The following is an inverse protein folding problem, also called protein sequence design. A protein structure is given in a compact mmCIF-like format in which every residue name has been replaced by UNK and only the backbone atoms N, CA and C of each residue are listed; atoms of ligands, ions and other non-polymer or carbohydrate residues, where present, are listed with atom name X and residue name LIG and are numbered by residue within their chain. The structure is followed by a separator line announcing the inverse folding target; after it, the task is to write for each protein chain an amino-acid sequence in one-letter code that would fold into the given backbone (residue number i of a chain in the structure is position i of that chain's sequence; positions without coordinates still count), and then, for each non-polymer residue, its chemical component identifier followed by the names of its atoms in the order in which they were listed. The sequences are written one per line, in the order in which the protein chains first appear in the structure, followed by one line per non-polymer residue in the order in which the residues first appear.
data_IF_793251867365
#
_entry.id   IF_793251867365
#
_cell.length_a   1.000
_cell.length_b   1.000
_cell.length_c   1.000
_cell.angle_alpha   90.00
_cell.angle_beta   90.00
_cell.angle_gamma   90.00
#
_symmetry.space_group_name_H-M   'P 1'
#
loop_
_entity.id
_entity.type
_entity.pdbx_description
1 polymer ?
#
# COMPACT_ATOMS: atom_id res chain seq x y z
N UNK A 1 10.25 14.71 -3.07
CA UNK A 1 10.04 15.60 -2.41
C UNK A 1 10.24 17.03 -1.96
N UNK A 2 9.46 18.29 -1.89
CA UNK A 2 10.07 19.89 -2.07
C UNK A 2 10.21 19.80 -0.55
N UNK A 3 10.97 20.85 -0.79
CA UNK A 3 11.37 21.13 0.89
C UNK A 3 10.21 21.75 1.70
N UNK A 4 8.81 22.21 1.63
CA UNK A 4 7.64 22.75 1.82
C UNK A 4 6.61 21.15 2.77
N UNK A 5 7.03 20.22 1.46
CA UNK A 5 6.61 18.90 1.87
C UNK A 5 7.10 18.43 2.60
N UNK A 6 8.06 18.61 2.59
CA UNK A 6 9.18 17.54 4.00
C UNK A 6 9.31 18.37 5.15
N UNK A 7 8.74 19.72 5.20
CA UNK A 7 8.10 20.24 6.35
C UNK A 7 7.05 19.88 6.98
N UNK A 8 6.27 20.04 5.91
CA UNK A 8 5.23 19.21 6.68
C UNK A 8 4.90 17.68 7.06
N UNK A 9 5.37 16.86 6.44
CA UNK A 9 5.52 15.64 6.77
C UNK A 9 5.98 15.26 8.41
N UNK A 10 6.90 15.85 8.23
CA UNK A 10 7.82 15.90 9.86
C UNK A 10 6.99 16.65 10.83
N UNK A 11 6.04 17.50 10.75
CA UNK A 11 5.04 18.43 11.52
C UNK A 11 3.66 17.01 11.76
N UNK A 12 3.84 16.34 10.86
CA UNK A 12 2.69 15.43 10.99
C UNK A 12 3.02 14.35 11.82
N UNK A 13 4.29 14.23 11.50
CA UNK A 13 5.08 12.56 12.21
C UNK A 13 4.84 13.36 13.74
N UNK A 14 5.57 14.41 13.88
CA UNK A 14 5.81 14.86 15.46
C UNK A 14 4.57 15.03 16.31
N UNK A 15 3.24 15.45 15.47
CA UNK A 15 1.97 15.52 16.17
C UNK A 15 1.12 13.89 16.08
N UNK A 16 1.89 13.04 15.48
CA UNK A 16 1.04 12.01 15.71
C UNK A 16 1.88 10.86 16.64
N UNK A 17 3.42 11.31 16.36
CA UNK A 17 4.33 10.43 17.59
C UNK A 17 3.64 10.23 18.82
N UNK A 18 3.11 10.83 19.77
CA UNK A 18 2.67 10.59 20.82
C UNK A 18 1.93 9.25 21.22
N UNK A 19 1.35 9.29 19.54
CA UNK A 19 -0.12 7.90 19.86
C UNK A 19 0.57 6.40 19.38
N UNK A 20 1.67 7.00 19.47
CA UNK A 20 2.08 5.36 18.69
C UNK A 20 3.24 4.87 19.77
N UNK A 21 3.22 3.99 20.05
CA UNK A 21 4.14 3.22 20.71
C UNK A 21 5.70 2.35 19.64
N UNK A 22 5.82 3.58 18.63
CA UNK A 22 7.21 2.92 17.60
C UNK A 22 6.99 3.92 17.02
N UNK A 23 8.33 4.51 16.65
CA UNK A 23 8.85 5.69 15.70
C UNK A 23 8.14 5.56 14.46
N UNK A 24 7.18 6.38 14.15
CA UNK A 24 6.30 6.66 12.54
C UNK A 24 7.79 7.05 11.91
N UNK A 25 7.38 6.10 10.25
CA UNK A 25 8.41 6.68 9.52
C UNK A 25 7.75 7.54 8.66
N UNK A 26 6.44 7.59 8.36
CA UNK A 26 5.40 8.34 7.50
C UNK A 26 3.89 8.69 8.46
N UNK A 27 3.44 9.77 7.78
CA UNK A 27 2.10 10.21 8.90
C UNK A 27 1.31 10.92 7.48
N UNK A 28 0.00 10.41 7.17
CA UNK A 28 -0.63 11.36 6.01
C UNK A 28 -1.72 11.70 6.75
N UNK A 29 -2.64 12.81 6.55
CA UNK A 29 -3.68 13.54 7.01
C UNK A 29 -5.01 12.69 5.84
N UNK A 30 -6.03 12.81 6.59
CA UNK A 30 -7.44 12.04 5.88
C UNK A 30 -8.46 12.84 5.90
N UNK A 31 -9.20 12.59 5.26
CA UNK A 31 -10.36 13.25 6.06
C UNK A 31 -11.52 11.84 5.27
N UNK A 32 -12.60 12.38 5.49
CA UNK A 32 -14.04 11.74 4.25
C UNK A 32 -14.38 11.89 3.68
N UNK A 33 -14.33 11.47 2.13
CA UNK A 33 -14.11 11.62 0.77
C UNK A 33 -15.77 12.87 0.34
N UNK A 34 -14.98 13.96 -0.49
CA UNK A 34 -16.01 14.79 -0.89
C UNK A 34 -15.85 16.00 0.09
N UNK A 35 -15.01 15.85 1.60
CA UNK A 35 -14.86 16.96 2.21
C UNK A 35 -13.79 17.48 1.87
N UNK A 36 -13.92 19.08 2.52
CA UNK A 36 -12.61 20.29 2.19
C UNK A 36 -12.58 20.60 3.12
N UNK A 37 -10.96 21.55 2.40
CA UNK A 37 -11.41 22.44 4.09
C UNK A 37 -12.40 23.99 3.67
N UNK A 38 -12.96 24.12 4.65
CA UNK A 38 -13.98 25.06 4.90
C UNK A 38 -15.05 24.47 4.72
N UNK A 39 -15.57 23.27 4.32
CA UNK A 39 -16.95 22.19 4.75
C UNK A 39 -17.78 22.72 5.76
N UNK A 40 -18.72 22.79 5.86
CA UNK A 40 -19.77 23.15 6.92
C UNK A 40 -19.83 21.37 7.31
N UNK A 41 -19.67 21.47 9.28
CA UNK A 41 -20.04 20.70 9.57
C UNK A 41 -21.74 19.46 9.35
N UNK A 42 -21.94 18.52 8.93
CA UNK A 42 -23.26 17.92 8.15
C UNK A 42 -23.83 17.98 7.19
N UNK A 43 -22.91 19.05 5.94
CA UNK A 43 -23.17 19.09 4.56
C UNK A 43 -22.00 18.68 3.78
N UNK A 44 -21.18 17.99 4.50
CA UNK A 44 -19.74 17.45 3.32
C UNK A 44 -19.13 16.54 4.19
N UNK A 45 -18.51 15.48 3.04
CA UNK A 45 -18.19 14.38 3.62
C UNK A 45 -18.96 12.88 3.10
N UNK A 46 -18.36 12.05 2.76
CA UNK A 46 -18.99 10.32 2.50
C UNK A 46 -19.10 9.76 3.36
N UNK A 47 -19.99 9.91 5.04
CA UNK A 47 -19.44 9.54 6.10
C UNK A 47 -20.00 7.49 5.84
N UNK A 48 -20.63 6.96 4.69
CA UNK A 48 -21.23 6.40 4.71
C UNK A 48 -19.83 5.49 4.17
N UNK A 49 -18.98 6.12 3.47
CA UNK A 49 -17.73 5.60 3.16
C UNK A 49 -16.52 5.77 4.30
N UNK A 50 -16.81 6.55 5.30
CA UNK A 50 -15.76 6.86 6.46
C UNK A 50 -15.64 5.67 8.07
N UNK A 51 -17.14 4.40 7.68
CA UNK A 51 -16.71 3.58 8.32
C UNK A 51 -16.65 3.36 9.90
N UNK A 52 -16.69 4.40 10.16
CA UNK A 52 -16.97 5.32 12.24
C UNK A 52 -15.84 5.96 12.01
N UNK A 53 -14.46 6.02 10.81
CA UNK A 53 -13.89 6.90 11.43
C UNK A 53 -14.01 7.93 11.60
N UNK A 54 -13.78 8.68 12.53
CA UNK A 54 -13.21 10.29 12.83
C UNK A 54 -13.29 11.22 11.28
N UNK A 55 -13.81 12.71 11.34
CA UNK A 55 -14.01 13.03 9.88
C UNK A 55 -12.44 13.39 9.78
N UNK A 56 -11.65 13.85 10.34
CA UNK A 56 -10.34 14.14 10.46
C UNK A 56 -9.34 13.16 11.04
N UNK A 57 -7.99 12.80 10.04
CA UNK A 57 -8.06 11.66 10.67
C UNK A 57 -6.30 11.62 10.42
N UNK A 58 -5.26 11.32 11.56
CA UNK A 58 -3.97 11.37 10.62
C UNK A 58 -3.82 9.92 10.96
N UNK A 59 -3.21 9.40 9.50
CA UNK A 59 -2.96 7.43 9.50
C UNK A 59 -1.22 7.93 9.81
N UNK A 60 -0.56 7.29 10.51
CA UNK A 60 0.70 6.79 10.50
C UNK A 60 1.02 5.22 10.06
N UNK A 61 2.09 5.19 9.67
CA UNK A 61 2.38 4.05 9.91
C UNK A 61 4.36 4.44 10.43
N UNK A 62 4.43 3.02 11.49
CA UNK A 62 5.85 2.73 12.12
C UNK A 62 6.39 1.63 11.80
N UNK A 63 7.46 1.21 12.18
CA UNK A 63 8.20 -0.08 11.50
C UNK A 63 7.44 -1.53 12.05
N UNK A 64 6.49 -1.42 12.22
CA UNK A 64 5.17 -3.25 12.43
C UNK A 64 3.93 -1.97 12.39
N UNK A 65 3.51 -1.47 12.32
CA UNK A 65 2.04 -1.00 13.07
C UNK A 65 1.85 0.30 12.50
N UNK A 66 0.23 0.43 11.73
CA UNK A 66 -0.31 1.73 11.41
C UNK A 66 -1.26 2.12 12.67
N UNK A 67 -1.10 3.47 12.83
CA UNK A 67 -1.84 4.01 14.38
C UNK A 67 -2.87 4.94 13.97
N UNK A 68 -4.30 4.93 14.18
CA UNK A 68 -5.12 5.75 13.35
C UNK A 68 -5.43 6.65 14.26
N UNK A 69 -5.19 8.07 14.39
CA UNK A 69 -5.18 8.99 15.61
C UNK A 69 -6.57 10.06 14.99
N UNK A 70 -7.62 10.33 15.59
CA UNK A 70 -8.38 11.35 15.26
C UNK A 70 -7.52 13.17 15.92
N UNK A 71 -8.03 13.89 15.01
CA UNK A 71 -7.51 15.41 15.04
C UNK A 71 -8.35 16.34 15.36
N UNK A 72 -7.63 16.90 16.56
CA UNK A 72 -8.57 18.28 16.59
C UNK A 72 -9.36 18.89 15.39
N UNK A 73 -10.47 19.53 15.60
CA UNK A 73 -11.73 19.74 14.62
C UNK A 73 -11.10 21.02 14.26
N UNK A 74 -10.59 22.01 14.71
CA UNK A 74 -9.87 23.15 14.02
C UNK A 74 -8.64 23.38 13.74
N UNK A 75 -7.44 22.08 13.87
CA UNK A 75 -6.22 22.21 13.52
C UNK A 75 -6.26 20.68 13.41
N UNK A 76 -6.67 19.86 11.96
CA UNK A 76 -7.12 18.79 11.49
C UNK A 76 -5.10 18.23 11.18
N UNK A 77 -4.25 19.01 11.45
CA UNK A 77 -3.06 18.27 11.26
C UNK A 77 -2.47 17.78 12.70
N UNK A 78 -2.99 18.17 13.76
CA UNK A 78 -2.94 18.09 15.38
C UNK A 78 -3.77 16.93 15.86
N UNK A 79 -3.08 15.42 16.35
CA UNK A 79 -3.57 14.26 16.43
C UNK A 79 -4.15 14.83 18.10
N UNK A 80 -5.05 14.37 18.68
CA UNK A 80 -6.07 14.80 19.51
C UNK A 80 -6.11 13.22 20.36
N UNK A 81 -5.77 11.90 19.74
CA UNK A 81 -6.44 10.57 20.54
C UNK A 81 -6.58 9.69 19.37
N UNK A 82 -5.96 8.77 20.11
CA UNK A 82 -5.99 7.07 19.22
C UNK A 82 -7.53 6.76 19.22
N UNK A 83 -7.49 6.23 17.78
CA UNK A 83 -8.90 5.57 17.56
C UNK A 83 -8.48 3.83 17.49
N UNK A 84 -7.04 3.82 16.99
CA UNK A 84 -7.07 2.04 17.00
C UNK A 84 -5.23 1.84 16.51
N UNK A 85 -4.90 0.63 16.66
CA UNK A 85 -3.48 0.24 15.83
C UNK A 85 -3.76 -1.39 15.35
N UNK A 86 -3.05 -1.49 14.12
CA UNK A 86 -3.40 -2.57 13.60
C UNK A 86 -1.96 -2.97 13.01
N UNK A 87 -1.55 -4.56 13.20
CA UNK A 87 -0.47 -5.00 12.30
C UNK A 87 -0.58 -4.30 11.05
N UNK A 88 1.34 -3.75 10.46
CA UNK A 88 0.97 -3.11 9.16
C UNK A 88 0.69 -4.31 8.13
N UNK A 89 1.21 -4.97 8.76
CA UNK A 89 1.42 -6.65 7.02
C UNK A 89 -0.28 -7.20 7.07
N UNK A 90 -0.85 -6.87 7.58
CA UNK A 90 -1.91 -7.48 8.15
C UNK A 90 -3.29 -6.90 7.36
N UNK A 91 -2.90 -5.30 6.94
CA UNK A 91 -3.90 -4.85 6.13
C UNK A 91 -3.84 -4.73 5.04
N UNK A 92 -5.09 -3.97 4.49
CA UNK A 92 -4.90 -3.51 2.83
C UNK A 92 -5.05 -2.06 2.37
N UNK A 93 -4.30 -1.32 1.71
CA UNK A 93 -4.32 0.01 1.39
C UNK A 93 -4.94 0.16 0.06
N UNK A 94 -5.36 -0.04 -0.38
CA UNK A 94 -5.83 0.18 -1.95
C UNK A 94 -6.44 1.85 -2.41
N UNK A 95 -5.27 2.08 -3.29
CA UNK A 95 -5.88 3.67 -4.16
C UNK A 95 -7.26 3.28 -4.87
N UNK A 96 -8.44 4.27 -4.64
CA UNK A 96 -9.87 3.99 -5.07
C UNK A 96 -10.14 5.61 -6.39
N UNK A 97 -10.43 5.76 -6.87
CA UNK A 97 -10.87 7.03 -7.79
C UNK A 97 -12.34 6.95 -7.82
N UNK A 98 -12.87 7.79 -7.16
CA UNK A 98 -14.26 8.04 -6.73
C UNK A 98 -14.96 9.52 -7.27
N UNK A 99 -16.31 9.55 -8.25
CA UNK A 99 -16.57 10.62 -8.70
C UNK A 99 -17.20 11.37 -7.96
N UNK A 100 -16.81 12.41 -8.20
CA UNK A 100 -17.20 13.97 -8.34
C UNK A 100 -18.38 14.29 -8.49
N UNK A 101 -19.03 14.37 -7.78
CA UNK A 101 -20.74 14.71 -8.34
C UNK A 101 -21.25 16.18 -7.48
N UNK A 102 -21.82 16.94 -8.61
CA UNK A 102 -22.42 18.22 -8.28
C UNK A 102 -23.86 17.72 -8.70
N UNK A 103 -25.20 17.11 -8.27
CA UNK A 103 -26.15 17.01 -8.86
C UNK A 103 -26.10 15.64 -9.87
N UNK A 104 -26.59 15.78 -11.03
CA UNK A 104 -26.25 14.76 -11.77
C UNK A 104 -24.85 15.02 -12.77
N UNK A 105 -24.20 16.33 -12.66
CA UNK A 105 -23.46 16.56 -13.11
C UNK A 105 -21.71 16.14 -12.35
N UNK A 106 -21.15 15.15 -13.34
CA UNK A 106 -19.59 14.67 -12.75
C UNK A 106 -18.45 16.04 -13.28
N UNK A 107 -17.67 16.56 -12.05
CA UNK A 107 -16.66 17.31 -11.86
C UNK A 107 -15.65 16.99 -11.77
N UNK A 108 -15.13 15.58 -12.16
CA UNK A 108 -13.96 15.09 -11.53
C UNK A 108 -13.97 14.17 -10.79
N UNK A 109 -13.11 13.65 -10.47
CA UNK A 109 -12.91 12.20 -10.07
C UNK A 109 -12.01 13.02 -7.50
N UNK A 110 -12.41 12.41 -7.16
CA UNK A 110 -11.40 12.25 -5.64
C UNK A 110 -10.96 11.00 -5.62
N UNK A 111 -9.68 11.55 -5.57
CA UNK A 111 -8.23 10.35 -5.06
C UNK A 111 -8.78 9.94 -3.36
N UNK A 112 -9.42 8.93 -3.51
CA UNK A 112 -9.08 8.03 -1.75
C UNK A 112 -8.59 6.75 -1.70
N UNK A 113 -8.10 6.42 -0.59
CA UNK A 113 -7.49 5.49 -0.24
C UNK A 113 -8.47 4.06 0.63
N UNK A 114 -8.78 3.12 0.06
CA UNK A 114 -9.46 2.01 0.61
C UNK A 114 -8.71 1.29 2.01
N UNK A 115 -9.17 1.13 3.10
CA UNK A 115 -8.45 0.59 4.15
C UNK A 115 -9.13 -0.83 4.67
N UNK A 116 -8.48 -1.71 4.25
CA UNK A 116 -9.12 -3.00 5.07
C UNK A 116 -8.30 -3.29 6.14
N UNK A 117 -8.62 -3.17 7.43
CA UNK A 117 -8.45 -3.06 8.80
C UNK A 117 -9.06 -4.19 9.79
N UNK A 118 -8.15 -5.18 9.81
CA UNK A 118 -8.32 -6.05 10.96
C UNK A 118 -9.86 -5.96 12.11
N UNK A 119 -10.66 -7.01 11.39
CA UNK A 119 -11.96 -6.65 12.46
C UNK A 119 -12.55 -5.19 12.58
N UNK A 120 -12.79 -4.95 11.27
CA UNK A 120 -13.33 -3.51 10.73
C UNK A 120 -13.91 -4.32 9.56
N UNK A 121 -15.22 -3.11 9.45
CA UNK A 121 -15.19 -2.94 8.35
C UNK A 121 -14.50 -1.76 7.44
N UNK A 122 -14.34 -2.27 5.31
CA UNK A 122 -13.43 -1.48 5.04
C UNK A 122 -13.85 -0.11 4.93
N UNK A 123 -12.57 0.74 4.95
CA UNK A 123 -12.94 2.51 5.30
C UNK A 123 -12.23 2.97 3.99
N UNK A 124 -13.01 4.27 3.36
CA UNK A 124 -12.72 5.11 2.26
C UNK A 124 -12.44 6.06 2.73
N UNK A 125 -11.05 7.00 2.73
CA UNK A 125 -10.63 8.14 3.17
C UNK A 125 -10.23 9.09 1.89
N UNK A 126 -10.24 10.03 1.98
CA UNK A 126 -9.28 11.10 0.76
C UNK A 126 -8.42 11.55 2.01
N UNK A 127 -7.09 11.24 0.99
CA UNK A 127 -5.81 12.05 1.28
C UNK A 127 -5.67 13.59 0.96
N UNK A 128 -5.57 14.08 2.60
CA UNK A 128 -5.22 15.76 2.51
C UNK A 128 -3.27 15.95 2.35
N UNK A 129 -3.10 16.16 0.98
CA UNK A 129 -1.86 16.36 0.49
C UNK A 129 -0.81 15.45 -0.10
N UNK A 130 0.73 14.86 0.02
CA UNK A 130 0.93 14.38 -0.67
C UNK A 130 2.00 13.50 0.60
N UNK A 131 1.62 13.63 1.35
CA UNK A 131 2.51 12.29 2.64
C UNK A 131 2.00 11.42 2.38
N UNK A 132 0.67 11.01 1.76
CA UNK A 132 0.11 9.60 1.89
C UNK A 132 1.43 8.79 1.03
N UNK A 133 1.83 9.28 -0.04
CA UNK A 133 2.94 8.58 -0.89
C UNK A 133 4.12 7.61 -0.03
N UNK A 134 4.34 8.73 1.12
CA UNK A 134 5.47 8.00 1.68
C UNK A 134 4.53 6.95 2.94
N UNK A 135 3.53 6.98 3.33
CA UNK A 135 2.66 5.85 4.03
C UNK A 135 2.31 5.06 2.86
N UNK A 136 1.95 5.36 2.03
CA UNK A 136 1.91 4.31 0.83
C UNK A 136 3.16 3.08 0.72
N UNK A 137 4.22 4.26 0.49
CA UNK A 137 5.66 3.40 0.42
C UNK A 137 5.81 2.94 2.05
N UNK A 138 5.67 3.14 2.78
CA UNK A 138 5.89 2.29 4.01
C UNK A 138 4.81 1.14 4.60
N UNK A 139 3.60 1.79 4.29
CA UNK A 139 2.98 0.40 3.98
C UNK A 139 3.47 -1.05 3.24
N UNK A 140 3.90 -0.51 1.56
CA UNK A 140 4.76 -1.43 1.17
C UNK A 140 5.61 -2.19 1.38
N UNK A 141 6.43 -1.28 1.73
CA UNK A 141 7.68 -2.06 2.53
C UNK A 141 7.21 -2.77 3.35
N UNK A 142 6.30 -2.41 4.52
CA UNK A 142 6.31 -2.99 5.69
C UNK A 142 5.45 -4.42 5.67
N UNK A 143 4.72 -4.35 4.07
CA UNK A 143 3.95 -6.51 3.56
C UNK A 143 5.37 -6.97 3.73
N UNK A 144 4.92 -8.20 5.02
CA UNK A 144 6.08 -9.14 4.73
C UNK A 144 6.74 -9.35 3.03
N UNK A 145 7.48 -8.88 3.15
CA UNK A 145 8.25 -8.56 1.63
C UNK A 145 7.59 -10.26 0.98
N UNK A 146 6.83 -9.83 -0.25
CA UNK A 146 6.05 -10.65 -1.12
C UNK A 146 7.64 -11.66 -1.86
N UNK A 147 8.80 -11.54 -0.94
CA UNK A 147 9.97 -12.16 -1.27
C UNK A 147 10.71 -12.94 -0.21
N UNK A 148 9.60 -13.00 0.81
CA UNK A 148 10.16 -13.91 2.16
C UNK A 148 10.39 -15.14 1.41
N UNK A 149 11.35 -15.95 1.24
CA UNK A 149 11.44 -17.66 0.98
C UNK A 149 10.58 -17.95 2.19
N UNK A 150 10.02 -17.66 3.41
CA UNK A 150 9.23 -18.69 4.08
C UNK A 150 8.04 -18.61 3.55
N UNK A 151 7.89 -20.02 3.39
CA UNK A 151 6.70 -20.90 3.16
C UNK A 151 6.66 -20.43 1.44
N UNK A 152 7.47 -20.41 0.71
CA UNK A 152 7.69 -20.32 -0.89
C UNK A 152 7.31 -21.48 -1.06
N UNK A 153 6.68 -21.98 -2.10
CA UNK A 153 5.98 -23.01 -2.70
C UNK A 153 7.00 -23.14 -4.11
N UNK A 154 7.10 -22.32 -4.81
CA UNK A 154 6.81 -22.30 -6.21
C UNK A 154 7.64 -21.22 -7.00
N UNK A 155 8.98 -20.93 -7.87
CA UNK A 155 9.10 -19.83 -8.58
C UNK A 155 8.81 -19.89 -9.56
N UNK A 156 8.44 -19.12 -10.42
CA UNK A 156 8.09 -19.24 -12.23
C UNK A 156 8.32 -17.89 -12.61
N UNK A 157 9.04 -17.91 -13.96
CA UNK A 157 9.15 -17.04 -14.67
C UNK A 157 7.66 -16.87 -16.05
N UNK A 158 7.40 -16.06 -15.85
CA UNK A 158 6.63 -16.14 -17.02
C UNK A 158 6.72 -14.65 -17.86
N UNK A 159 6.42 -14.90 -19.00
CA UNK A 159 6.81 -14.05 -20.59
C UNK A 159 5.39 -13.80 -21.16
N UNK A 160 4.91 -12.32 -21.31
CA UNK A 160 3.94 -12.53 -21.99
C UNK A 160 4.08 -11.94 -23.27
N UNK A 161 2.86 -11.41 -23.81
CA UNK A 161 3.23 -10.89 -25.41
C UNK A 161 3.65 -9.21 -25.50
N UNK A 162 4.39 -8.97 -26.43
CA UNK A 162 4.89 -7.39 -26.60
C UNK A 162 4.08 -6.43 -26.68
N UNK A 163 3.23 -6.68 -26.66
CA UNK A 163 1.70 -5.51 -26.62
C UNK A 163 1.08 -5.52 -25.73
N UNK A 164 1.48 -6.16 -24.37
CA UNK A 164 0.99 -6.39 -22.67
C UNK A 164 0.93 -5.08 -22.25
N UNK A 165 2.35 -4.62 -22.44
CA UNK A 165 2.43 -3.05 -21.85
C UNK A 165 3.95 -2.87 -21.49
N UNK A 166 4.72 -1.99 -19.92
CA UNK A 166 5.75 -1.86 -19.82
C UNK A 166 6.84 -2.48 -19.51
N UNK A 167 6.15 -3.84 -19.03
CA UNK A 167 6.97 -5.32 -19.03
C UNK A 167 6.21 -6.90 -19.22
N UNK A 168 6.56 -6.75 -20.25
CA UNK A 168 6.71 -8.62 -20.94
C UNK A 168 7.31 -9.82 -20.28
N UNK A 169 7.67 -9.66 -19.02
CA UNK A 169 8.54 -10.45 -18.36
C UNK A 169 7.87 -10.60 -16.84
N UNK A 170 7.88 -11.58 -15.59
CA UNK A 170 7.65 -11.59 -14.47
C UNK A 170 8.22 -12.79 -13.73
N UNK A 171 8.44 -12.39 -12.66
CA UNK A 171 8.80 -13.39 -11.51
C UNK A 171 7.40 -13.60 -11.08
N UNK A 172 6.60 -15.18 -11.04
CA UNK A 172 5.34 -14.95 -10.38
C UNK A 172 5.78 -16.53 -9.07
N UNK A 173 5.63 -15.55 -8.02
CA UNK A 173 5.83 -16.01 -6.64
C UNK A 173 4.72 -17.30 -6.01
N UNK A 174 4.98 -17.95 -6.09
CA UNK A 174 3.40 -18.93 -5.29
C UNK A 174 3.74 -19.55 -4.07
N UNK A 175 3.05 -19.27 -2.92
CA UNK A 175 2.97 -19.57 -1.37
C UNK A 175 2.51 -20.83 -1.14
N UNK A 176 2.68 -21.84 -0.28
CA UNK A 176 2.23 -22.35 0.84
C UNK A 176 0.78 -22.00 1.04
N UNK A 177 0.27 -20.97 1.78
CA UNK A 177 -0.67 -20.27 2.14
C UNK A 177 -1.57 -20.07 0.80
N UNK A 178 -1.37 -20.26 -0.15
CA UNK A 178 -2.08 -20.07 -1.47
C UNK A 178 -1.95 -18.47 -1.62
N UNK A 179 -1.00 -18.10 -1.04
CA UNK A 179 -1.36 -16.56 -1.72
C UNK A 179 -0.29 -16.83 -3.16
N UNK A 180 -0.18 -15.62 -4.15
CA UNK A 180 0.74 -15.68 -5.24
C UNK A 180 1.02 -13.91 -5.78
N UNK A 181 2.36 -14.20 -5.84
CA UNK A 181 2.77 -12.48 -6.14
C UNK A 181 3.20 -12.51 -7.44
N UNK A 182 3.53 -11.58 -8.43
CA UNK A 182 3.71 -11.61 -9.55
C UNK A 182 5.37 -9.99 -9.18
N UNK A 183 6.79 -10.24 -9.82
CA UNK A 183 7.31 -9.15 -9.52
C UNK A 183 7.78 -8.78 -10.80
N UNK A 184 7.73 -7.56 -11.70
CA UNK A 184 8.27 -7.35 -13.19
C UNK A 184 9.20 -7.74 -13.48
N UNK A 185 10.00 -8.16 -14.11
CA UNK A 185 11.90 -8.31 -14.14
C UNK A 185 12.39 -6.94 -14.32
N UNK A 186 12.01 -5.90 -14.69
CA UNK A 186 12.35 -4.62 -14.44
C UNK A 186 12.62 -4.21 -12.86
N UNK A 187 11.96 -4.56 -12.18
CA UNK A 187 11.79 -4.15 -10.95
C UNK A 187 12.37 -5.32 -9.99
N UNK A 188 12.55 -6.44 -10.38
CA UNK A 188 13.37 -7.49 -9.85
C UNK A 188 14.71 -7.78 -9.45
N UNK A 189 15.44 -6.62 -9.58
CA UNK A 189 17.15 -6.58 -9.12
C UNK A 189 17.42 -7.43 -8.02
N UNK A 190 16.84 -6.99 -7.13
CA UNK A 190 17.21 -7.23 -5.86
C UNK A 190 16.31 -8.95 -5.19
N UNK A 191 15.44 -8.95 -5.88
CA UNK A 191 14.71 -10.46 -6.04
C UNK A 191 15.48 -11.65 -6.51
N UNK A 192 16.39 -11.16 -7.39
CA UNK A 192 16.59 -12.45 -8.40
C UNK A 192 17.95 -12.54 -7.48
N UNK A 193 19.00 -11.79 -7.13
CA UNK A 193 19.75 -12.48 -6.41
C UNK A 193 19.52 -13.69 -5.04
N UNK A 194 18.34 -13.13 -4.44
CA UNK A 194 17.72 -13.68 -3.37
C UNK A 194 17.56 -14.96 -3.74
N UNK A 195 16.64 -15.31 -5.44
CA UNK A 195 15.95 -16.52 -5.67
C UNK A 195 17.00 -17.33 -5.93
N UNK A 196 18.08 -16.59 -6.39
CA UNK A 196 19.38 -17.36 -7.32
C UNK A 196 20.25 -18.26 -5.93
N UNK A 197 20.08 -17.91 -4.42
CA UNK A 197 21.04 -18.34 -3.16
C UNK A 197 19.67 -19.61 -2.87
N UNK A 198 18.65 -19.58 -3.35
CA UNK A 198 17.33 -21.09 -3.21
C UNK A 198 17.89 -22.05 -3.18
N UNK A 199 18.34 -23.28 -2.42
CA UNK A 199 18.94 -24.75 -2.86
C UNK A 199 18.05 -25.13 -3.95
N UNK A 200 19.00 -25.75 -5.51
CA UNK A 200 17.98 -25.97 -6.64
C UNK A 200 17.40 -25.19 -7.59
N UNK A 201 17.62 -23.42 -7.91
CA UNK A 201 16.98 -22.81 -8.09
C UNK A 201 17.69 -23.27 -9.67
N UNK A 202 16.89 -22.92 -10.63
CA UNK A 202 17.43 -23.63 -12.17
C UNK A 202 17.85 -22.40 -12.80
N UNK A 203 19.28 -21.86 -12.46
CA UNK A 203 19.72 -20.53 -13.23
C UNK A 203 19.87 -21.01 -14.81
N UNK A 204 19.92 -22.27 -15.01
CA UNK A 204 19.85 -22.50 -16.45
C UNK A 204 18.55 -22.25 -17.70
N UNK A 205 17.63 -22.76 -16.53
CA UNK A 205 16.55 -22.27 -17.20
C UNK A 205 15.64 -21.08 -16.75
N UNK A 206 16.20 -20.04 -15.86
CA UNK A 206 16.25 -18.55 -15.87
C UNK A 206 16.78 -18.12 -17.31
N UNK A 207 17.87 -18.39 -17.99
CA UNK A 207 18.40 -17.84 -18.26
C UNK A 207 18.02 -18.41 -19.82
N UNK A 208 17.46 -19.36 -20.10
CA UNK A 208 16.95 -19.96 -21.52
C UNK A 208 15.31 -19.12 -21.30
N UNK A 209 14.95 -18.93 -20.34
CA UNK A 209 13.14 -19.28 -20.45
C UNK A 209 13.35 -17.19 -20.91
N UNK A 210 14.08 -16.46 -20.51
CA UNK A 210 14.30 -15.12 -20.60
C UNK A 210 15.22 -14.43 -21.98
N UNK A 211 15.42 -15.54 -22.37
CA UNK A 211 15.98 -15.41 -23.94
C UNK A 211 14.41 -15.52 -24.55
N UNK A 212 13.60 -16.33 -24.34
CA UNK A 212 12.13 -16.62 -25.07
C UNK A 212 11.70 -15.44 -25.34
N UNK A 213 11.08 -15.09 -26.52
CA UNK A 213 10.45 -13.81 -27.14
C UNK A 213 9.10 -14.12 -27.48
N UNK A 214 8.68 -15.93 -26.82
CA UNK A 214 7.20 -15.91 -27.02
C UNK A 214 6.30 -16.29 -25.97
N UNK A 215 4.94 -15.66 -25.53
CA UNK A 215 4.53 -16.50 -24.21
C UNK A 215 4.66 -17.76 -23.52
N UNK A 216 5.17 -17.68 -22.72
CA UNK A 216 5.21 -18.92 -21.74
C UNK A 216 5.34 -19.06 -20.32
N UNK A 217 5.21 -20.11 -19.66
CA UNK A 217 5.74 -19.87 -17.93
C UNK A 217 7.01 -20.92 -17.92
N UNK A 218 8.01 -20.41 -17.63
CA UNK A 218 9.03 -21.68 -16.61
C UNK A 218 8.82 -21.46 -15.65
N UNK A 219 9.31 -22.97 -15.07
CA UNK A 219 9.37 -23.07 -13.43
C UNK A 219 10.66 -22.84 -13.16
N UNK A 220 10.90 -22.19 -12.21
CA UNK A 220 12.64 -21.76 -11.92
C UNK A 220 13.10 -22.93 -10.71
N UNK A 221 12.06 -22.66 -9.76
CA UNK A 221 12.06 -23.40 -8.45
C UNK A 221 10.88 -24.05 -7.72
N UNK A 222 10.81 -25.17 -6.91
CA UNK A 222 10.02 -25.55 -6.44
C UNK A 222 10.59 -25.77 -4.79
N UNK A 223 10.08 -25.39 -3.73
CA UNK A 223 10.03 -25.74 -2.38
C UNK A 223 9.67 -27.52 -2.79
N UNK A 224 10.40 -28.10 -1.01
CA UNK A 224 10.37 -29.32 -1.17
C UNK A 224 9.11 -29.08 0.09
N UNK A 225 8.00 -29.83 -0.29
CA UNK A 225 7.08 -30.14 0.39
C UNK A 225 7.66 -30.85 2.01
N UNK A 226 7.70 -30.51 3.09
CA UNK A 226 8.39 -31.37 4.39
C UNK A 226 7.32 -32.01 4.52
#
# INVERSE_FOLDING_TARGET
MNYLQRRRARLLINRAQPFADEPLTAVANFTWVGNGMGSQPGESGREDLAGGMPMWTLIGAGATRLFVVETDEADPDRGERLVGSWPLNLMRLDEESLDRMVGPVRLGVHRAIRFTLPGRDPVVLQPFGREVEDLLEAHRAAQPNTRSSDGLAQVSFMTTAPDSGADDAFFVLNYLDGRTTSVPLGEAHDLLAELQDLPGFDNEEFIRAIGVTEEGVSVLWRGRAV
#
